data_IF_947390146466
#
_entry.id   IF_947390146466
#
_cell.length_a   1.000
_cell.length_b   1.000
_cell.length_c   1.000
_cell.angle_alpha   90.00
_cell.angle_beta   90.00
_cell.angle_gamma   90.00
#
_symmetry.space_group_name_H-M   'P 1'
#
loop_
_entity.id
_entity.type
_entity.pdbx_description
1 polymer ?
#
# COMPACT_ATOMS: atom_id res chain seq x y z
N UNK A 1 6.79 -1.62 -11.64
CA UNK A 1 6.96 -2.14 -10.38
C UNK A 1 8.67 -2.14 -10.13
N UNK A 2 8.75 -2.06 -9.10
CA UNK A 2 10.48 -2.67 -8.35
C UNK A 2 10.41 -3.23 -7.12
N UNK A 3 11.46 -4.00 -7.11
CA UNK A 3 11.33 -5.09 -5.99
C UNK A 3 12.34 -5.95 -5.65
N UNK A 4 12.88 -6.10 -4.29
CA UNK A 4 14.50 -6.71 -4.33
C UNK A 4 13.77 -8.05 -4.80
N UNK A 5 15.25 -9.14 -4.75
CA UNK A 5 15.93 -10.94 -5.04
C UNK A 5 14.66 -11.24 -4.09
N UNK A 6 14.37 -11.11 -3.09
CA UNK A 6 13.62 -12.37 -1.64
C UNK A 6 12.45 -11.36 -2.38
N UNK A 7 11.75 -10.58 -2.83
CA UNK A 7 10.56 -10.55 -3.10
C UNK A 7 10.36 -10.77 -4.78
N UNK A 8 11.06 -10.91 -5.56
CA UNK A 8 10.97 -11.28 -7.18
C UNK A 8 10.98 -13.20 -6.67
N UNK A 9 11.74 -13.35 -5.67
CA UNK A 9 11.23 -15.31 -5.33
C UNK A 9 10.30 -15.31 -4.98
N UNK A 10 9.27 -14.61 -3.75
CA UNK A 10 8.33 -14.62 -3.36
C UNK A 10 6.91 -14.26 -4.51
N UNK A 11 7.25 -13.65 -5.27
CA UNK A 11 6.02 -13.51 -6.27
C UNK A 11 6.06 -14.44 -7.11
N UNK A 12 7.16 -14.95 -7.42
CA UNK A 12 7.15 -16.20 -8.17
C UNK A 12 6.12 -17.46 -8.53
N UNK A 13 5.99 -17.62 -7.04
CA UNK A 13 4.38 -18.18 -6.47
C UNK A 13 3.65 -18.02 -6.08
N UNK A 14 3.59 -16.38 -6.08
CA UNK A 14 2.46 -15.52 -5.64
C UNK A 14 1.33 -15.83 -6.74
N UNK A 15 0.11 -16.17 -6.71
CA UNK A 15 -1.37 -15.96 -7.20
C UNK A 15 -2.72 -15.22 -6.71
N UNK A 16 -3.07 -14.84 -6.73
CA UNK A 16 -4.15 -14.45 -6.49
C UNK A 16 -5.70 -14.14 -7.33
N UNK A 17 -5.63 -14.84 -8.62
CA UNK A 17 -6.82 -14.85 -9.31
C UNK A 17 -7.87 -16.15 -8.57
N UNK A 18 -7.81 -16.50 -8.05
CA UNK A 18 -8.97 -17.59 -7.56
C UNK A 18 -9.17 -17.22 -6.05
N UNK A 19 -8.97 -15.71 -5.56
CA UNK A 19 -8.85 -14.85 -4.09
C UNK A 19 -9.71 -14.16 -4.39
N UNK A 20 -10.80 -13.97 -3.10
CA UNK A 20 -11.27 -12.74 -2.81
C UNK A 20 -11.33 -12.06 -2.10
N UNK A 21 -11.09 -10.65 -1.82
CA UNK A 21 -10.59 -9.59 -0.82
C UNK A 21 -11.76 -9.82 0.09
N UNK A 22 -11.22 -10.72 1.60
CA UNK A 22 -12.03 -10.47 2.85
C UNK A 22 -12.95 -8.74 2.76
N UNK A 23 -14.18 -9.21 3.11
CA UNK A 23 -15.01 -8.54 3.56
C UNK A 23 -14.16 -7.23 4.38
N UNK A 24 -13.62 -6.89 5.44
CA UNK A 24 -12.73 -6.22 6.24
C UNK A 24 -11.66 -5.27 5.18
N UNK A 25 -10.96 -6.14 4.22
CA UNK A 25 -10.43 -5.33 3.74
C UNK A 25 -11.43 -4.91 2.28
N UNK A 26 -12.78 -5.06 1.81
CA UNK A 26 -13.13 -4.63 1.04
C UNK A 26 -14.18 -3.23 1.51
N UNK A 27 -14.21 -3.10 2.73
CA UNK A 27 -14.83 -1.92 3.51
C UNK A 27 -13.78 -0.76 4.21
N UNK A 28 -12.46 -0.62 3.86
CA UNK A 28 -11.36 0.12 3.74
C UNK A 28 -11.73 0.38 2.70
N UNK A 29 -12.00 0.29 1.96
CA UNK A 29 -11.02 0.39 0.30
C UNK A 29 -12.53 0.76 -0.43
N UNK A 30 -13.96 0.82 0.24
CA UNK A 30 -15.36 0.93 -0.36
C UNK A 30 -15.17 2.30 0.26
N UNK A 31 -14.75 3.07 1.36
CA UNK A 31 -15.25 4.35 2.37
C UNK A 31 -14.45 5.56 1.21
N UNK A 32 -13.27 5.24 0.04
CA UNK A 32 -12.43 6.07 -0.83
C UNK A 32 -11.86 6.88 0.10
N UNK A 33 -11.64 7.61 -0.26
CA UNK A 33 -10.14 8.55 -0.33
C UNK A 33 -11.09 10.04 0.18
N UNK A 34 -9.68 10.25 1.57
CA UNK A 34 -9.97 11.43 2.06
C UNK A 34 -8.78 12.41 1.78
N UNK A 35 -9.14 13.39 1.33
CA UNK A 35 -7.59 14.76 1.61
C UNK A 35 -8.11 15.82 2.84
N UNK A 36 -6.60 16.04 3.40
CA UNK A 36 -7.01 16.40 4.29
C UNK A 36 -4.39 17.07 4.23
N UNK A 37 -5.22 18.87 4.17
CA UNK A 37 -3.33 19.31 3.92
C UNK A 37 -2.75 18.95 2.61
N UNK A 38 -3.26 18.42 1.46
CA UNK A 38 -2.68 17.83 0.24
C UNK A 38 -1.63 16.38 0.66
N UNK A 39 -2.33 15.64 1.25
CA UNK A 39 -1.95 14.49 2.14
C UNK A 39 -3.87 13.59 1.59
N UNK A 40 -3.49 12.28 1.24
CA UNK A 40 -4.36 11.51 1.00
C UNK A 40 -4.46 10.01 1.64
N UNK A 41 -5.26 9.42 2.40
CA UNK A 41 -5.49 8.56 3.58
C UNK A 41 -7.34 7.84 2.55
N UNK A 42 -7.02 6.57 3.33
CA UNK A 42 -8.21 5.84 3.07
C UNK A 42 -9.25 6.44 4.12
N UNK A 43 -10.23 6.80 4.07
CA UNK A 43 -11.27 7.51 4.62
C UNK A 43 -11.49 6.86 5.96
N UNK A 44 -11.77 5.60 6.01
CA UNK A 44 -11.63 4.89 6.74
C UNK A 44 -10.92 4.81 7.82
N UNK A 45 -9.93 4.86 7.45
CA UNK A 45 -8.75 5.30 8.46
C UNK A 45 -8.86 6.15 9.33
N UNK A 46 -8.89 7.41 8.56
CA UNK A 46 -8.95 8.33 9.18
C UNK A 46 -10.02 9.20 10.40
N UNK A 47 -9.52 9.33 11.83
CA UNK A 47 -10.48 9.46 12.58
C UNK A 47 -10.40 10.85 13.13
N UNK A 48 -9.10 11.20 13.30
CA UNK A 48 -8.83 12.71 13.46
C UNK A 48 -6.94 12.78 13.18
N UNK A 49 -6.83 13.44 12.81
CA UNK A 49 -5.44 13.67 12.91
C UNK A 49 -4.81 15.51 13.25
N UNK A 50 -3.99 15.07 14.19
CA UNK A 50 -3.80 16.74 15.54
C UNK A 50 -3.12 17.29 14.21
N UNK A 51 -3.01 18.73 14.34
CA UNK A 51 -2.76 19.41 13.80
C UNK A 51 -1.56 19.67 12.57
N UNK A 52 -2.11 20.69 11.46
CA UNK A 52 -1.24 20.54 10.40
C UNK A 52 0.08 20.79 10.05
N UNK A 53 0.60 20.97 10.86
CA UNK A 53 2.11 21.69 11.67
C UNK A 53 2.90 19.98 11.62
N UNK A 54 2.16 18.97 11.63
CA UNK A 54 2.85 17.71 11.57
C UNK A 54 3.16 17.38 10.52
N UNK A 55 2.44 18.26 9.42
CA UNK A 55 2.39 17.30 7.72
C UNK A 55 3.35 17.80 6.69
N UNK A 56 4.95 18.14 7.28
CA UNK A 56 6.20 18.33 6.71
C UNK A 56 6.81 17.60 5.71
N UNK A 57 6.21 16.13 6.56
CA UNK A 57 6.79 14.67 5.63
C UNK A 57 5.61 13.98 5.26
N UNK A 58 4.48 14.49 4.54
CA UNK A 58 3.64 14.28 3.53
C UNK A 58 3.99 12.28 3.07
N UNK A 59 4.73 12.47 2.53
CA UNK A 59 4.87 10.67 2.24
C UNK A 59 5.35 10.00 3.26
N UNK A 60 5.70 10.17 4.52
CA UNK A 60 5.86 10.02 5.84
C UNK A 60 4.40 9.38 6.59
N UNK A 61 3.84 10.51 6.76
CA UNK A 61 2.33 10.78 6.94
C UNK A 61 1.40 9.96 6.20
N UNK A 62 1.60 9.40 4.85
CA UNK A 62 0.32 9.06 4.30
C UNK A 62 1.37 7.68 4.45
N UNK A 63 2.48 7.17 4.57
CA UNK A 63 2.95 5.82 4.29
C UNK A 63 2.56 4.99 6.23
N UNK A 64 2.44 5.85 6.82
CA UNK A 64 2.07 5.97 8.36
C UNK A 64 0.48 5.60 8.79
N UNK A 65 -0.18 6.35 8.21
CA UNK A 65 -1.54 6.03 8.57
C UNK A 65 -1.96 4.74 7.81
N UNK A 66 -1.97 5.32 6.14
CA UNK A 66 -2.01 4.25 5.02
C UNK A 66 -1.50 2.82 5.00
N UNK A 67 -1.28 2.32 6.58
CA UNK A 67 -0.60 0.99 6.66
C UNK A 67 -1.75 0.28 6.91
N UNK A 68 -1.44 -0.94 6.64
CA UNK A 68 -2.44 -2.52 6.88
C UNK A 68 -1.38 -3.39 7.07
N UNK A 69 -1.66 -4.23 8.09
CA UNK A 69 -0.93 -5.43 8.54
C UNK A 69 -1.93 -6.27 7.83
N UNK A 70 -1.62 -7.44 6.80
CA UNK A 70 -2.65 -8.36 5.88
C UNK A 70 -2.73 -9.65 6.58
N UNK A 71 -1.47 -9.48 7.55
CA UNK A 71 -2.18 -10.92 8.86
C UNK A 71 -3.24 -10.34 9.76
N UNK A 72 -3.49 -9.32 9.82
CA UNK A 72 -4.99 -9.09 10.76
C UNK A 72 -5.96 -9.34 10.50
N UNK A 73 -6.52 -10.08 8.66
CA UNK A 73 -7.04 -9.93 8.81
C UNK A 73 -7.23 -11.70 7.30
N UNK A 74 -6.37 -12.09 7.36
CA UNK A 74 -6.07 -13.55 6.72
C UNK A 74 -5.33 -14.10 7.44
N UNK A 75 -5.15 -15.79 7.35
CA UNK A 75 -4.37 -16.44 8.43
C UNK A 75 -3.00 -16.66 7.26
N UNK A 76 -2.94 -17.47 6.35
CA UNK A 76 -2.11 -17.28 4.81
C UNK A 76 -1.91 -16.73 3.62
N UNK A 77 -1.38 -17.03 2.55
CA UNK A 77 -0.75 -15.89 1.79
C UNK A 77 -1.03 -14.92 1.51
N UNK A 78 0.12 -14.07 2.74
CA UNK A 78 -0.45 -12.73 3.04
C UNK A 78 0.11 -11.85 1.31
N UNK A 79 1.10 -12.24 0.59
CA UNK A 79 1.48 -11.66 -0.48
C UNK A 79 0.25 -11.31 -1.14
N UNK A 80 -0.50 -12.91 -1.50
CA UNK A 80 -1.82 -12.97 -2.62
C UNK A 80 -2.26 -12.27 -2.45
N UNK A 81 -3.10 -11.98 -0.82
CA UNK A 81 -3.98 -10.73 -0.62
C UNK A 81 -3.67 -9.67 -0.72
N UNK A 82 -1.86 -9.70 -0.13
CA UNK A 82 -1.46 -8.33 -0.52
C UNK A 82 -1.56 -7.87 -1.89
N UNK A 83 -1.37 -8.18 -2.49
CA UNK A 83 -1.04 -8.04 -4.53
C UNK A 83 -2.65 -7.73 -4.43
N UNK A 84 -3.56 -8.41 -4.23
CA UNK A 84 -4.97 -8.43 -4.43
C UNK A 84 -5.49 -6.91 -4.36
N UNK A 85 -5.27 -7.07 -2.32
CA UNK A 85 -5.63 -5.20 -2.21
C UNK A 85 -4.91 -4.35 -2.94
N UNK A 86 -3.53 -4.12 -3.00
CA UNK A 86 -3.35 -3.25 -3.93
C UNK A 86 -3.63 -2.96 -4.91
N UNK A 87 -4.28 -3.90 -5.86
CA UNK A 87 -5.16 -3.61 -7.47
C UNK A 87 -6.36 -3.60 -6.71
N UNK A 88 -6.99 -3.54 -5.82
CA UNK A 88 -8.21 -3.11 -5.22
C UNK A 88 -7.96 -1.77 -5.34
N UNK A 89 -6.93 -0.76 -4.17
CA UNK A 89 -6.57 0.76 -4.23
C UNK A 89 -6.49 1.06 -5.56
N UNK A 90 -5.75 0.60 -6.27
CA UNK A 90 -5.08 1.09 -7.53
C UNK A 90 -6.31 1.48 -8.54
N UNK A 91 -7.30 0.21 -8.57
CA UNK A 91 -8.26 0.22 -9.53
C UNK A 91 -9.04 1.12 -8.64
N UNK A 92 -9.49 1.63 -7.80
CA UNK A 92 -10.55 2.82 -6.93
C UNK A 92 -10.08 3.96 -7.04
N UNK A 93 -8.51 4.22 -7.10
CA UNK A 93 -8.07 5.72 -7.38
C UNK A 93 -8.01 6.61 -8.53
N UNK A 94 -8.44 6.20 -9.64
CA UNK A 94 -8.08 6.82 -10.68
C UNK A 94 -9.99 7.08 -10.83
N UNK A 95 -11.10 6.63 -10.04
CA UNK A 95 -12.37 6.48 -10.52
C UNK A 95 -12.70 8.45 -9.31
N UNK A 96 -11.78 8.41 -8.57
CA UNK A 96 -11.59 9.58 -7.84
C UNK A 96 -10.68 10.29 -7.60
N UNK A 97 -9.83 9.95 -8.49
CA UNK A 97 -8.54 11.34 -8.17
C UNK A 97 -7.58 10.72 -9.57
N UNK A 98 -8.23 11.42 -11.03
CA UNK A 98 -7.20 10.78 -12.13
C UNK A 98 -6.20 11.91 -12.46
N UNK A 99 -5.25 13.19 -11.23
CA UNK A 99 -4.76 13.68 -11.75
C UNK A 99 -3.51 13.12 -11.15
N UNK A 100 -3.28 12.49 -10.17
CA UNK A 100 -2.41 12.09 -9.14
C UNK A 100 -2.36 10.55 -9.21
N UNK A 101 -0.77 9.98 -9.02
CA UNK A 101 -0.70 8.62 -8.80
C UNK A 101 -0.48 8.13 -7.89
N UNK A 102 -0.65 6.86 -7.46
CA UNK A 102 -0.26 6.12 -6.07
C UNK A 102 0.90 5.64 -6.55
N UNK A 103 1.79 5.14 -4.85
CA UNK A 103 2.95 4.27 -5.01
C UNK A 103 2.93 3.33 -3.91
N UNK A 104 2.17 2.01 -4.22
CA UNK A 104 2.09 1.37 -3.18
C UNK A 104 3.19 0.30 -2.65
N UNK A 105 3.44 0.24 -1.54
CA UNK A 105 4.47 -0.66 -1.51
C UNK A 105 3.93 -1.93 -0.08
N UNK A 106 4.67 -3.13 -0.81
CA UNK A 106 4.19 -4.40 -0.04
C UNK A 106 5.86 -4.77 0.49
N UNK A 107 5.58 -4.82 1.98
CA UNK A 107 6.63 -5.79 2.58
C UNK A 107 6.15 -6.69 3.02
N UNK A 108 7.23 -8.01 3.35
CA UNK A 108 6.54 -9.04 3.92
C UNK A 108 7.94 -10.00 4.36
N UNK A 109 7.49 -10.84 5.61
CA UNK A 109 8.73 -12.06 6.19
C UNK A 109 7.47 -13.05 6.11
N UNK A 110 8.02 -13.78 7.08
CA UNK A 110 7.32 -15.45 7.13
C UNK A 110 6.20 -15.31 8.31
N UNK A 111 6.05 -14.05 9.23
CA UNK A 111 4.86 -13.76 9.72
C UNK A 111 3.95 -12.77 9.14
N UNK A 112 4.11 -12.12 8.59
CA UNK A 112 3.00 -11.55 7.69
C UNK A 112 2.93 -10.45 6.44
N UNK A 113 2.00 -9.69 6.25
CA UNK A 113 3.07 -8.97 5.23
C UNK A 113 1.80 -7.61 5.12
N UNK A 114 2.89 -6.30 5.18
CA UNK A 114 2.31 -4.69 5.04
C UNK A 114 2.00 -4.23 3.78
N UNK A 115 0.79 -3.85 3.62
CA UNK A 115 0.92 -2.49 2.20
C UNK A 115 0.74 -1.69 3.05
N UNK A 116 1.49 -0.86 2.20
CA UNK A 116 1.29 0.83 2.27
C UNK A 116 0.89 1.46 1.15
N UNK A 117 0.86 2.68 1.32
CA UNK A 117 0.54 3.46 0.22
C UNK A 117 0.89 5.32 0.55
N UNK A 118 1.71 5.96 -1.01
CA UNK A 118 1.52 7.21 -0.67
C UNK A 118 1.00 7.58 -1.87
N UNK A 119 1.10 9.36 -2.24
CA UNK A 119 0.78 9.83 -3.38
C UNK A 119 2.18 10.11 -3.80
N UNK A 120 2.48 10.24 -5.05
CA UNK A 120 3.92 10.51 -5.44
C UNK A 120 3.82 11.62 -5.81
N UNK A 121 4.98 12.18 -5.05
CA UNK A 121 5.43 13.85 -5.28
C UNK A 121 6.99 14.05 -5.50
N UNK A 122 6.85 14.94 -6.27
CA UNK A 122 8.65 15.34 -6.66
C UNK A 122 9.25 15.83 -5.56
N UNK A 123 10.59 14.76 -5.75
CA UNK A 123 11.29 14.93 -4.51
C UNK A 123 10.93 14.64 -3.19
N UNK A 124 10.03 13.90 -3.12
CA UNK A 124 9.81 12.65 -2.02
C UNK A 124 9.97 11.98 -2.48
N UNK A 125 10.20 10.93 -1.32
CA UNK A 125 10.67 9.11 -1.63
C UNK A 125 10.37 8.29 -0.32
N UNK A 126 9.91 7.10 -0.26
CA UNK A 126 9.96 6.51 0.99
C UNK A 126 10.75 5.08 0.92
N UNK A 127 11.00 4.44 -0.11
CA UNK A 127 12.27 3.80 -0.30
C UNK A 127 13.75 4.14 -0.34
N UNK A 128 14.75 3.83 -0.13
CA UNK A 128 16.01 3.65 -0.65
C UNK A 128 15.82 3.43 -1.79
N UNK A 129 17.01 4.00 -2.77
CA UNK A 129 17.37 3.86 -4.17
C UNK A 129 17.67 2.33 -4.08
N UNK A 130 18.19 1.56 -3.34
CA UNK A 130 18.58 0.20 -3.07
C UNK A 130 18.03 -0.43 -1.80
N UNK A 131 16.90 -1.43 -2.80
CA UNK A 131 15.98 -2.31 -1.96
C UNK A 131 16.82 -3.62 -1.71
N UNK A 132 18.14 -3.87 -2.24
CA UNK A 132 18.41 -4.74 -1.82
C UNK A 132 18.67 -5.05 -0.13
N UNK A 133 18.89 -3.61 0.09
CA UNK A 133 19.65 -3.31 1.39
C UNK A 133 18.52 -3.67 2.51
N UNK A 134 17.26 -3.72 2.11
CA UNK A 134 16.35 -4.16 2.72
C UNK A 134 16.15 -5.69 3.60
N UNK A 135 16.05 -6.03 4.84
CA UNK A 135 15.90 -7.25 5.22
C UNK A 135 14.88 -7.84 4.82
N UNK A 136 13.29 -7.57 4.70
CA UNK A 136 12.72 -8.04 4.49
C UNK A 136 12.22 -8.39 2.56
N UNK A 137 11.51 -9.01 2.31
CA UNK A 137 10.86 -9.19 0.67
C UNK A 137 10.20 -7.97 0.37
N UNK A 138 10.42 -6.62 -0.56
CA UNK A 138 9.72 -5.75 -0.74
C UNK A 138 9.67 -5.61 -1.94
N UNK A 139 8.50 -4.61 -2.75
CA UNK A 139 8.38 -3.96 -3.65
C UNK A 139 7.53 -2.95 -3.25
N UNK A 140 7.75 -1.73 -4.73
CA UNK A 140 7.03 -0.71 -5.03
C UNK A 140 6.04 -0.97 -6.22
N UNK A 141 5.15 -0.50 -6.12
CA UNK A 141 4.11 -0.14 -7.67
C UNK A 141 3.28 0.93 -8.08
N UNK A 142 3.38 1.72 -9.16
CA UNK A 142 2.19 2.44 -9.37
C UNK A 142 0.89 1.69 -10.10
N UNK A 143 1.07 0.73 -10.43
CA UNK A 143 0.46 -0.13 -11.79
C UNK A 143 -0.34 -1.16 -11.34
N UNK A 144 -1.54 -1.73 -11.51
CA UNK A 144 -1.84 -2.93 -10.83
C UNK A 144 -0.88 -4.15 -11.66
N UNK A 145 -1.11 -5.09 -10.42
CA UNK A 145 -0.09 -5.96 -10.53
C UNK A 145 -0.37 -7.20 -11.31
N UNK A 146 -0.26 -7.87 -12.47
CA UNK A 146 -0.60 -9.08 -13.09
C UNK A 146 -0.38 -10.08 -12.79
#
# INVERSE_FOLDING_TARGET
MIYNSLMLEALRNACWSDLVLPKELCLWVEKGFVKQADCFFLAALFTVYPNDNYLMDKTGVECFVNSFHIDDYVSERYLDYACLFCNTILNKWPLERNDKKLNMIVSMDEFGAVVKFHVIRQGETWLSNNLEKYEEAIFATTDVIS
#
